data_IF_294888712050
#
_entry.id   IF_294888712050
#
_cell.length_a   1.000
_cell.length_b   1.000
_cell.length_c   1.000
_cell.angle_alpha   90.00
_cell.angle_beta   90.00
_cell.angle_gamma   90.00
#
_symmetry.space_group_name_H-M   'P 1'
#
loop_
_entity.id
_entity.type
_entity.pdbx_description
1 polymer ?
#
# COMPACT_ATOMS: atom_id res chain seq x y z
N UNK A 1 22.69 -1.11 9.56
CA UNK A 1 22.05 -2.07 8.39
C UNK A 1 22.01 -0.70 7.61
N UNK A 2 22.43 0.14 6.87
CA UNK A 2 22.30 1.12 5.64
C UNK A 2 21.28 0.12 4.10
N UNK A 3 20.08 0.57 4.48
CA UNK A 3 18.95 0.03 3.83
C UNK A 3 19.22 0.97 2.33
N UNK A 4 19.77 -0.12 1.48
CA UNK A 4 19.91 0.73 -0.10
C UNK A 4 18.42 0.15 -0.79
N UNK A 5 17.75 1.66 -1.07
CA UNK A 5 16.82 1.19 -2.03
C UNK A 5 17.50 0.50 -3.36
N UNK A 6 17.77 -1.01 -3.64
CA UNK A 6 18.42 -1.36 -4.44
C UNK A 6 18.00 -1.42 -6.02
N UNK A 7 16.65 -0.79 -5.87
CA UNK A 7 15.84 -0.91 -6.91
C UNK A 7 15.99 0.54 -7.96
N UNK A 8 16.12 1.54 -6.94
CA UNK A 8 16.40 3.16 -7.78
C UNK A 8 17.44 3.30 -8.29
N UNK A 9 17.97 2.48 -9.05
CA UNK A 9 19.12 3.58 -9.85
C UNK A 9 18.70 4.84 -10.93
N UNK A 10 19.54 5.86 -10.60
CA UNK A 10 18.86 7.11 -11.35
C UNK A 10 19.43 6.58 -12.60
N UNK A 11 18.07 6.03 -13.35
CA UNK A 11 17.67 5.65 -14.80
C UNK A 11 17.01 7.39 -15.14
N UNK A 12 16.75 7.26 -16.54
CA UNK A 12 16.07 8.29 -17.18
C UNK A 12 14.23 8.60 -16.81
N UNK A 13 14.10 7.04 -16.32
CA UNK A 13 12.76 6.37 -16.01
C UNK A 13 12.49 7.48 -14.29
N UNK A 14 13.19 7.97 -13.34
CA UNK A 14 13.40 8.52 -12.35
C UNK A 14 12.35 9.91 -12.28
N UNK A 15 12.81 10.69 -13.14
CA UNK A 15 12.42 12.17 -13.87
C UNK A 15 10.94 11.78 -14.33
N UNK A 16 10.90 11.21 -15.05
CA UNK A 16 8.94 10.62 -15.01
C UNK A 16 8.42 10.15 -14.39
N UNK A 17 8.79 9.67 -13.08
CA UNK A 17 8.32 9.16 -12.25
C UNK A 17 7.87 9.99 -10.77
N UNK A 18 9.12 10.79 -10.76
CA UNK A 18 9.41 11.71 -9.81
C UNK A 18 8.31 12.42 -8.64
N UNK A 19 7.10 12.84 -9.82
CA UNK A 19 6.00 13.40 -9.20
C UNK A 19 4.72 12.32 -8.51
N UNK A 20 4.88 11.39 -8.99
CA UNK A 20 4.17 10.41 -9.15
C UNK A 20 4.43 9.54 -7.31
N UNK A 21 5.89 9.63 -7.22
CA UNK A 21 6.80 9.08 -5.82
C UNK A 21 5.95 10.25 -4.90
N UNK A 22 6.28 11.39 -5.30
CA UNK A 22 6.54 12.56 -4.26
C UNK A 22 4.84 12.76 -3.84
N UNK A 23 3.70 12.56 -4.98
CA UNK A 23 2.86 12.28 -4.46
C UNK A 23 2.26 11.25 -3.54
N UNK A 24 2.55 9.97 -3.92
CA UNK A 24 2.69 8.59 -2.73
C UNK A 24 3.11 8.77 -1.67
N UNK A 25 4.32 9.75 -1.14
CA UNK A 25 4.84 9.97 -0.23
C UNK A 25 3.94 10.93 0.75
N UNK A 26 3.94 12.40 0.06
CA UNK A 26 2.82 13.21 0.71
C UNK A 26 0.92 12.06 1.06
N UNK A 27 0.55 11.18 0.37
CA UNK A 27 -0.40 11.06 1.05
C UNK A 27 -0.37 9.89 2.29
N UNK A 28 1.32 9.62 2.69
CA UNK A 28 2.01 8.93 4.38
C UNK A 28 2.11 9.65 5.12
N UNK A 29 2.83 11.18 4.60
CA UNK A 29 3.35 12.54 5.09
C UNK A 29 2.87 13.60 4.99
N UNK A 30 2.01 14.32 4.58
CA UNK A 30 1.76 15.53 3.68
C UNK A 30 3.18 16.82 3.88
N UNK A 31 3.56 16.50 4.91
CA UNK A 31 4.90 17.39 5.41
C UNK A 31 5.93 17.25 4.40
N UNK A 32 6.10 16.02 3.40
CA UNK A 32 7.37 15.91 2.60
C UNK A 32 6.93 16.89 1.28
N UNK A 33 7.75 17.41 0.84
CA UNK A 33 8.06 18.40 -0.14
C UNK A 33 8.54 17.82 -1.49
N UNK A 34 9.68 17.10 -1.10
CA UNK A 34 10.62 16.44 -2.40
C UNK A 34 11.13 15.56 -1.61
N UNK A 35 11.58 14.34 -3.12
CA UNK A 35 12.11 13.35 -2.86
C UNK A 35 13.20 13.56 -3.61
N UNK A 36 14.56 13.45 -3.26
CA UNK A 36 15.64 13.42 -4.06
C UNK A 36 16.85 12.22 -3.63
N UNK A 37 17.56 12.04 -4.47
CA UNK A 37 18.97 10.98 -4.47
C UNK A 37 20.40 11.67 -4.13
N UNK A 38 20.74 11.39 -3.28
CA UNK A 38 22.29 11.80 -3.03
C UNK A 38 23.50 11.15 -2.82
N UNK A 39 24.16 11.20 -3.37
CA UNK A 39 25.55 10.45 -3.94
C UNK A 39 26.02 10.05 -2.18
N UNK A 40 26.21 8.33 -1.79
CA UNK A 40 26.83 8.11 -0.65
C UNK A 40 27.44 7.19 -1.04
N UNK A 41 28.70 7.32 -0.46
CA UNK A 41 30.04 6.09 -0.88
C UNK A 41 30.47 5.93 -2.40
N UNK A 42 31.50 6.29 -3.16
CA UNK A 42 31.32 5.25 -3.97
C UNK A 42 30.44 6.06 -5.13
N UNK A 43 29.68 4.65 -5.79
CA UNK A 43 28.55 4.64 -6.92
C UNK A 43 27.09 4.52 -6.46
N UNK A 44 27.10 4.72 -4.70
CA UNK A 44 25.78 4.28 -4.52
C UNK A 44 24.68 5.70 -4.32
N UNK A 45 23.59 5.90 -4.03
CA UNK A 45 22.74 6.64 -4.32
C UNK A 45 21.99 6.57 -2.88
N UNK A 46 21.93 7.81 -1.86
CA UNK A 46 20.85 7.21 -1.12
C UNK A 46 19.62 8.07 -1.39
N UNK A 47 18.37 7.46 -0.78
CA UNK A 47 17.12 8.48 -0.74
C UNK A 47 16.80 9.41 0.33
N UNK A 48 16.63 11.17 -0.12
CA UNK A 48 16.71 11.76 0.97
C UNK A 48 15.32 12.64 0.51
N UNK A 49 14.36 12.82 1.63
CA UNK A 49 13.15 13.57 1.81
C UNK A 49 13.74 15.07 2.74
N UNK A 50 12.60 15.43 1.80
CA UNK A 50 12.69 17.09 1.80
C UNK A 50 11.45 17.81 2.63
N UNK A 51 11.60 18.14 3.62
CA UNK A 51 10.15 18.80 4.55
C UNK A 51 11.08 20.34 4.33
N UNK A 52 9.86 21.12 3.32
CA UNK A 52 10.52 22.73 3.70
C UNK A 52 11.91 22.23 3.17
N UNK A 53 12.83 23.55 3.58
CA UNK A 53 14.19 23.60 3.64
C UNK A 53 15.17 22.94 4.58
N UNK A 54 14.00 21.55 5.31
CA UNK A 54 15.17 20.42 5.99
C UNK A 54 15.39 19.32 5.03
N UNK A 55 16.32 18.68 5.37
CA UNK A 55 16.73 17.36 4.53
C UNK A 55 16.83 16.40 5.71
N UNK A 56 16.76 15.16 5.33
CA UNK A 56 16.23 14.15 6.03
C UNK A 56 16.13 12.66 5.87
N UNK A 57 17.83 11.82 6.11
CA UNK A 57 17.93 10.92 5.58
C UNK A 57 17.10 9.85 5.52
N UNK A 58 16.76 8.91 4.21
CA UNK A 58 15.97 7.45 4.22
C UNK A 58 15.72 6.78 5.21
N UNK A 59 17.05 6.26 5.62
CA UNK A 59 16.70 5.52 7.18
C UNK A 59 16.38 6.02 8.61
N UNK A 60 16.01 7.34 8.71
CA UNK A 60 15.66 8.46 9.49
C UNK A 60 14.12 8.18 9.74
N UNK A 61 13.62 7.56 8.64
CA UNK A 61 12.19 7.89 8.26
C UNK A 61 11.32 6.71 9.03
N UNK A 62 10.46 7.11 9.40
CA UNK A 62 9.00 5.96 9.74
C UNK A 62 9.05 4.36 8.86
N UNK A 63 9.16 3.54 9.41
CA UNK A 63 8.83 2.39 9.08
C UNK A 63 8.12 1.78 7.77
N UNK A 64 6.38 2.81 8.32
CA UNK A 64 5.62 2.97 7.01
C UNK A 64 6.35 3.33 5.72
N UNK A 65 6.58 4.32 5.61
CA UNK A 65 7.48 5.09 4.75
C UNK A 65 8.68 4.63 3.75
N UNK A 66 9.33 3.64 4.85
CA UNK A 66 9.97 2.88 4.29
C UNK A 66 9.56 1.64 3.64
N UNK A 67 8.77 1.37 4.25
CA UNK A 67 7.87 0.24 3.15
C UNK A 67 7.86 0.63 1.97
N UNK A 68 6.84 1.38 2.06
CA UNK A 68 6.29 2.29 0.87
C UNK A 68 7.51 2.49 -0.32
N UNK A 69 8.10 3.05 0.06
CA UNK A 69 9.66 3.34 -0.78
C UNK A 69 9.95 2.43 -1.51
N UNK A 70 10.28 1.17 -0.89
CA UNK A 70 10.51 -0.08 -1.58
C UNK A 70 9.74 -0.70 -2.27
N UNK A 71 8.48 -0.78 -2.02
CA UNK A 71 7.59 -0.81 -3.39
C UNK A 71 6.86 -0.17 -4.42
N UNK A 72 7.46 1.12 -4.03
CA UNK A 72 7.12 2.16 -4.70
C UNK A 72 7.49 1.73 -6.52
N UNK A 73 8.71 1.22 -7.12
CA UNK A 73 8.91 0.71 -8.22
C UNK A 73 7.99 -0.17 -8.59
N UNK A 74 7.96 -1.30 -8.29
CA UNK A 74 7.01 -2.38 -8.34
C UNK A 74 5.53 -1.51 -8.65
N UNK A 75 4.96 -1.03 -7.36
CA UNK A 75 3.24 -0.33 -7.48
C UNK A 75 3.43 0.80 -9.06
N UNK A 76 4.33 1.59 -8.97
CA UNK A 76 4.48 2.35 -10.40
C UNK A 76 4.51 1.49 -11.77
N UNK A 77 5.30 0.69 -11.89
CA UNK A 77 5.07 -0.25 -12.91
C UNK A 77 4.11 -0.89 -13.30
N UNK A 78 3.89 -1.40 -12.15
CA UNK A 78 2.92 -2.64 -12.24
C UNK A 78 1.35 -1.54 -12.67
N UNK A 79 1.12 -0.61 -12.20
CA UNK A 79 -0.03 0.65 -12.56
C UNK A 79 0.30 0.79 -14.13
N UNK A 80 1.43 1.19 -14.83
CA UNK A 80 1.94 1.84 -15.97
C UNK A 80 1.60 0.77 -17.36
N UNK A 81 2.60 -0.66 -16.75
CA UNK A 81 2.82 -1.93 -17.92
C UNK A 81 1.65 -2.48 -17.82
N UNK A 82 0.71 -2.68 -16.48
CA UNK A 82 -0.35 -3.71 -16.28
C UNK A 82 0.58 -4.90 -15.93
N UNK A 83 -0.11 -6.09 -15.14
CA UNK A 83 0.28 -7.49 -14.63
C UNK A 83 -0.44 -7.22 -13.70
N UNK A 84 -0.22 -8.17 -12.19
CA UNK A 84 -0.16 -8.70 -10.97
C UNK A 84 0.72 -8.37 -9.90
N UNK A 85 0.36 -7.53 -8.94
CA UNK A 85 1.36 -7.27 -7.98
C UNK A 85 1.11 -7.71 -6.74
N UNK A 86 1.42 -9.27 -5.97
CA UNK A 86 1.06 -9.38 -5.02
C UNK A 86 1.88 -8.77 -3.31
N UNK A 87 1.52 -8.05 -2.70
CA UNK A 87 1.64 -7.86 -1.44
C UNK A 87 1.05 -8.38 -0.24
N UNK A 88 2.33 -8.69 0.61
CA UNK A 88 1.73 -9.31 2.18
C UNK A 88 1.83 -8.12 3.09
N UNK A 89 0.58 -8.43 3.68
CA UNK A 89 0.93 -7.44 5.04
C UNK A 89 0.75 -5.99 4.79
N UNK A 90 0.32 -5.10 3.54
CA UNK A 90 0.81 -3.96 3.40
C UNK A 90 0.37 -2.86 4.84
N UNK A 91 -0.65 -3.29 5.28
CA UNK A 91 -1.29 -2.87 6.68
C UNK A 91 0.23 -2.43 7.60
N UNK A 92 0.96 -3.55 7.30
CA UNK A 92 1.90 -3.54 8.75
C UNK A 92 3.07 -2.44 8.31
N UNK A 93 2.71 -1.17 9.96
CA UNK A 93 3.54 0.18 10.39
C UNK A 93 3.10 1.06 9.41
N UNK A 94 1.82 0.95 8.88
CA UNK A 94 1.17 2.22 8.03
C UNK A 94 0.01 2.34 8.34
N UNK A 95 -0.59 3.65 8.86
CA UNK A 95 -1.73 4.36 9.31
C UNK A 95 -2.73 3.56 8.58
N UNK A 96 -3.57 3.37 9.17
CA UNK A 96 -5.17 2.77 8.15
C UNK A 96 -5.57 3.91 7.04
N UNK A 97 -5.48 5.47 7.92
CA UNK A 97 -5.77 6.45 6.99
C UNK A 97 -4.91 6.71 5.63
N UNK A 98 -3.57 6.49 5.88
CA UNK A 98 -2.96 6.59 4.84
C UNK A 98 -2.52 5.46 3.73
N UNK A 99 -3.37 4.28 4.49
CA UNK A 99 -3.46 3.07 2.94
C UNK A 99 -5.03 3.31 2.59
N UNK A 100 -5.88 4.06 3.12
CA UNK A 100 -7.18 4.50 2.42
C UNK A 100 -6.77 5.25 1.38
N UNK A 101 -5.96 6.64 1.44
CA UNK A 101 -5.82 8.17 1.04
C UNK A 101 -4.71 7.17 -0.28
N UNK A 102 -3.83 5.85 -0.05
CA UNK A 102 -2.69 5.29 -1.22
C UNK A 102 -4.32 4.79 -1.87
N UNK A 103 -4.88 3.67 -1.97
CA UNK A 103 -5.99 2.63 -2.34
C UNK A 103 -6.40 3.66 -3.03
N UNK A 104 -7.06 4.61 -2.70
CA UNK A 104 -7.89 6.47 -3.59
C UNK A 104 -7.33 6.65 -4.03
N UNK A 105 -6.16 7.14 -3.80
CA UNK A 105 -5.32 8.24 -4.63
C UNK A 105 -4.23 7.82 -5.67
N UNK A 106 -3.95 6.50 -5.48
CA UNK A 106 -3.30 5.92 -6.50
C UNK A 106 -3.64 4.46 -7.48
N UNK A 107 -4.36 3.19 -6.17
CA UNK A 107 -4.14 2.22 -7.02
C UNK A 107 -5.72 2.02 -7.50
N UNK A 108 -6.59 2.97 -7.20
CA UNK A 108 -8.34 2.73 -7.84
C UNK A 108 -8.58 3.93 -8.92
N UNK A 109 -7.39 4.66 -9.79
CA UNK A 109 -7.10 5.41 -10.27
C UNK A 109 -7.81 4.94 -11.69
N UNK A 110 -7.87 5.62 -12.45
CA UNK A 110 -8.31 5.44 -14.02
C UNK A 110 -7.62 4.84 -14.53
N UNK A 111 -6.25 5.34 -14.34
CA UNK A 111 -4.90 5.44 -14.93
C UNK A 111 -4.35 3.95 -14.84
N UNK A 112 -4.50 3.16 -13.75
CA UNK A 112 -4.60 2.14 -13.49
C UNK A 112 -4.37 0.72 -14.10
N UNK A 113 -3.39 0.20 -14.69
CA UNK A 113 -4.07 -0.95 -15.61
C UNK A 113 -3.35 -2.37 -14.90
N UNK A 114 -2.70 -1.80 -13.68
CA UNK A 114 -2.54 -3.49 -13.18
C UNK A 114 -3.57 -3.82 -12.04
N UNK A 115 -3.21 -5.07 -11.71
CA UNK A 115 -3.95 -5.63 -10.56
C UNK A 115 -3.20 -5.72 -9.34
N UNK A 116 -4.09 -5.80 -7.85
CA UNK A 116 -2.85 -5.73 -7.17
C UNK A 116 -3.67 -6.44 -6.15
N UNK A 117 -3.00 -7.39 -5.70
CA UNK A 117 -3.20 -8.70 -4.34
C UNK A 117 -2.51 -8.28 -3.32
N UNK A 118 -3.49 -7.86 -2.61
CA UNK A 118 -2.67 -7.48 -1.04
C UNK A 118 -3.72 -8.22 0.35
N UNK A 119 -2.49 -8.94 1.16
CA UNK A 119 -3.31 -9.16 1.93
C UNK A 119 -3.20 -8.20 3.26
N UNK A 120 -4.28 -8.04 4.22
CA UNK A 120 -4.46 -7.06 5.40
C UNK A 120 -4.95 -8.04 6.42
N UNK A 121 -4.46 -7.48 8.07
CA UNK A 121 -5.01 -8.02 8.97
C UNK A 121 -5.65 -7.23 9.64
N UNK A 122 -5.84 -5.49 9.27
CA UNK A 122 -6.30 -4.44 9.22
C UNK A 122 -7.90 -4.41 8.56
N UNK A 123 -9.28 -4.80 9.88
CA UNK A 123 -10.55 -4.98 9.59
C UNK A 123 -11.45 -3.35 8.48
N UNK A 124 -10.30 -2.11 9.40
CA UNK A 124 -10.90 -1.07 8.84
C UNK A 124 -10.79 -0.51 6.98
N UNK A 125 -9.93 -1.64 6.69
CA UNK A 125 -9.64 -1.30 5.19
C UNK A 125 -11.03 -2.04 4.36
N UNK A 126 -11.83 -2.88 5.46
CA UNK A 126 -13.21 -2.99 4.36
C UNK A 126 -14.15 -2.19 4.30
N UNK A 127 -13.95 -0.67 3.62
CA UNK A 127 -14.72 0.30 3.65
C UNK A 127 -14.89 0.74 2.18
N UNK A 128 -16.37 0.15 2.13
CA UNK A 128 -16.94 -0.21 0.74
C UNK A 128 -17.17 1.20 -0.04
N UNK A 129 -16.72 2.26 0.10
CA UNK A 129 -16.34 3.90 -0.52
C UNK A 129 -15.28 3.48 -1.35
N UNK A 130 -14.54 2.37 -1.06
CA UNK A 130 -13.15 2.37 -1.77
C UNK A 130 -12.90 0.91 -2.82
N UNK A 131 -13.52 0.01 -1.76
CA UNK A 131 -13.85 -1.17 -2.75
C UNK A 131 -15.09 -1.86 -2.45
N UNK A 132 -15.26 -2.55 -3.86
CA UNK A 132 -16.58 -3.29 -3.84
C UNK A 132 -16.61 -4.59 -3.19
N UNK A 133 -17.61 -5.30 -2.69
CA UNK A 133 -17.67 -6.54 -2.18
C UNK A 133 -16.79 -7.81 -2.75
N UNK A 134 -16.90 -7.82 -4.24
CA UNK A 134 -15.95 -8.61 -5.25
C UNK A 134 -14.81 -8.25 -5.38
N UNK A 135 -13.71 -6.89 -4.60
CA UNK A 135 -12.63 -6.73 -4.42
C UNK A 135 -12.16 -7.54 -2.78
N UNK A 136 -13.09 -7.37 -1.91
CA UNK A 136 -12.90 -7.80 -0.71
C UNK A 136 -13.12 -9.36 -0.20
N UNK A 137 -12.18 -9.94 0.31
CA UNK A 137 -11.50 -11.57 0.45
C UNK A 137 -11.55 -12.33 1.65
N UNK A 138 -11.94 -13.34 2.55
CA UNK A 138 -11.55 -13.57 3.50
C UNK A 138 -11.02 -15.07 3.52
N UNK A 139 -10.04 -15.27 4.35
CA UNK A 139 -9.09 -16.13 4.79
C UNK A 139 -9.57 -16.85 5.39
N UNK A 140 -10.34 -17.62 5.72
CA UNK A 140 -10.47 -18.55 6.90
C UNK A 140 -9.80 -19.81 6.93
N UNK A 141 -9.05 -19.73 8.05
CA UNK A 141 -8.23 -21.46 8.27
C UNK A 141 -9.17 -22.07 9.31
N UNK A 142 -9.27 -23.48 8.53
CA UNK A 142 -10.63 -24.85 9.23
C UNK A 142 -9.42 -25.12 10.07
N UNK A 143 -10.15 -26.04 11.07
CA UNK A 143 -9.84 -26.89 11.94
C UNK A 143 -8.71 -27.90 11.76
N UNK A 144 -9.21 -28.12 10.43
CA UNK A 144 -8.66 -29.16 9.39
C UNK A 144 -7.43 -28.63 8.46
N UNK A 145 -6.82 -27.58 9.08
CA UNK A 145 -5.73 -26.85 8.63
C UNK A 145 -5.67 -26.32 7.43
N UNK A 146 -6.77 -26.47 6.69
CA UNK A 146 -7.10 -26.25 5.22
C UNK A 146 -7.73 -24.66 5.53
N UNK A 147 -7.17 -23.91 4.41
CA UNK A 147 -7.81 -22.55 4.19
C UNK A 147 -8.69 -22.27 3.05
N UNK A 148 -9.75 -21.67 3.66
CA UNK A 148 -11.33 -21.41 2.89
C UNK A 148 -10.84 -19.79 2.76
N UNK A 149 -11.34 -19.51 1.36
CA UNK A 149 -11.05 -17.58 0.81
C UNK A 149 -12.74 -17.79 -0.17
N UNK A 150 -13.08 -16.68 0.50
CA UNK A 150 -14.55 -16.50 -0.15
C UNK A 150 -14.76 -15.13 -0.02
N UNK A 151 -15.39 -14.42 -0.98
CA UNK A 151 -15.55 -13.09 -0.99
C UNK A 151 -16.66 -12.53 -0.49
N UNK A 152 -16.55 -11.34 0.03
CA UNK A 152 -17.57 -10.98 0.38
C UNK A 152 -19.02 -10.22 -0.44
N UNK A 153 -18.84 -10.86 -1.92
CA UNK A 153 -20.17 -10.57 -2.50
C UNK A 153 -20.94 -11.81 -2.52
N UNK A 154 -20.34 -12.73 -1.67
CA UNK A 154 -21.15 -14.15 -1.61
C UNK A 154 -22.77 -13.82 -0.08
N UNK A 155 -22.23 -12.66 0.69
CA UNK A 155 -23.02 -12.89 1.50
C UNK A 155 -24.07 -11.70 0.80
N UNK A 156 -25.40 -11.58 1.51
CA UNK A 156 -26.15 -10.47 1.21
C UNK A 156 -25.86 -9.29 2.04
N UNK A 157 -25.30 -8.61 1.52
CA UNK A 157 -24.92 -7.22 2.03
C UNK A 157 -26.05 -5.96 2.05
N UNK A 158 -27.48 -6.38 2.68
CA UNK A 158 -28.22 -5.63 2.91
C UNK A 158 -28.04 -4.18 3.44
N UNK A 159 -28.01 -3.37 2.36
CA UNK A 159 -28.38 -1.73 2.70
C UNK A 159 -27.22 -0.74 3.66
N UNK A 160 -26.19 -1.22 4.59
CA UNK A 160 -25.66 -0.37 5.40
C UNK A 160 -24.27 -0.65 4.73
N UNK A 161 -23.68 0.21 4.03
CA UNK A 161 -22.13 0.19 3.14
C UNK A 161 -21.04 0.62 4.44
N UNK A 162 -21.52 1.10 5.70
CA UNK A 162 -20.79 1.57 6.43
C UNK A 162 -20.82 0.54 7.97
N UNK A 163 -21.00 -0.56 7.75
CA UNK A 163 -21.12 -1.48 8.70
C UNK A 163 -20.55 -3.29 8.09
N UNK A 164 -20.00 -3.43 7.66
CA UNK A 164 -19.11 -4.90 6.96
C UNK A 164 -18.00 -4.50 7.66
N UNK A 165 -16.62 -3.70 8.03
CA UNK A 165 -16.18 -3.68 9.47
C UNK A 165 -16.71 -4.57 10.72
N UNK A 166 -17.85 -3.83 10.84
CA UNK A 166 -18.36 -4.13 12.13
C UNK A 166 -19.10 -5.98 12.19
N UNK A 167 -19.52 -6.05 11.10
CA UNK A 167 -20.35 -7.61 11.09
C UNK A 167 -19.14 -8.40 10.52
N UNK A 168 -17.89 -8.15 10.55
CA UNK A 168 -17.09 -8.88 9.90
C UNK A 168 -16.76 -9.64 11.94
N UNK A 169 -16.44 -8.33 11.99
CA UNK A 169 -15.77 -8.08 14.14
C UNK A 169 -16.84 -8.88 14.95
N UNK A 170 -17.90 -8.94 14.73
CA UNK A 170 -18.78 -10.02 15.11
C UNK A 170 -19.29 -11.39 14.97
N UNK A 171 -18.01 -11.45 13.90
CA UNK A 171 -18.20 -13.14 13.42
C UNK A 171 -19.05 -13.09 12.21
N UNK A 172 -19.88 -12.65 11.88
CA UNK A 172 -20.68 -13.00 10.71
C UNK A 172 -20.34 -13.53 9.91
N UNK A 173 -19.39 -13.27 9.12
CA UNK A 173 -18.43 -13.47 8.06
C UNK A 173 -17.12 -14.84 8.04
N UNK A 174 -16.87 -15.39 9.41
CA UNK A 174 -15.93 -16.20 9.93
C UNK A 174 -14.76 -15.43 9.80
N UNK A 175 -13.46 -16.27 9.45
CA UNK A 175 -12.16 -15.47 9.47
C UNK A 175 -11.67 -14.62 11.04
N UNK A 176 -12.60 -15.15 11.83
CA UNK A 176 -12.41 -14.15 13.43
C UNK A 176 -12.05 -15.38 14.29
N UNK A 177 -10.14 -15.40 14.01
CA UNK A 177 -9.54 -16.13 15.30
C UNK A 177 -8.97 -17.51 14.77
N UNK A 178 -7.69 -17.30 14.41
CA UNK A 178 -6.85 -18.60 14.52
C UNK A 178 -5.93 -18.81 15.64
#
# INVERSE_FOLDING_TARGET
>A
MVCSCTGWHRSDSWEEQKDGVIKAFQMLDPTITSVGFEKWQSDNYEVVIYRGNRKYHFGMESKGLQKICHLMDSLLRNMVEGGVLAVDELDSSISTISLLELFNGLINTKQNKGQFLITSHNPFLMNQNIFQPQQLYVANKKMDLSTEVYSFDEFDLRNDKNKLYEDYLKGRFGGIGG
#
